data_IF_636736871400
#
_entry.id   IF_636736871400
#
_cell.length_a   1.000
_cell.length_b   1.000
_cell.length_c   1.000
_cell.angle_alpha   90.00
_cell.angle_beta   90.00
_cell.angle_gamma   90.00
#
_symmetry.space_group_name_H-M   'P 1'
#
loop_
_entity.id
_entity.type
_entity.pdbx_description
1 polymer ?
#
# COMPACT_ATOMS: atom_id res chain seq x y z
N UNK A 1 6.64 -27.36 7.46
CA UNK A 1 7.50 -26.43 6.22
C UNK A 1 6.99 -26.59 4.76
N UNK A 2 5.91 -26.12 4.46
CA UNK A 2 5.88 -26.06 2.33
C UNK A 2 7.01 -25.15 1.73
N UNK A 3 7.43 -25.99 1.33
CA UNK A 3 8.55 -25.77 0.23
C UNK A 3 7.96 -24.62 -0.88
N UNK A 4 8.23 -23.12 -0.36
CA UNK A 4 7.43 -22.41 -1.30
C UNK A 4 8.41 -22.42 -2.30
N UNK A 5 8.02 -22.30 -3.42
CA UNK A 5 8.98 -22.05 -4.66
C UNK A 5 9.71 -20.37 -4.52
N UNK A 6 10.71 -21.13 -5.16
CA UNK A 6 11.31 -19.09 -5.85
C UNK A 6 10.74 -19.16 -6.51
N UNK A 7 9.82 -19.70 -7.77
CA UNK A 7 9.28 -18.93 -8.78
C UNK A 7 7.74 -17.55 -7.89
N UNK A 8 7.63 -19.01 -6.52
CA UNK A 8 6.14 -18.28 -5.59
C UNK A 8 6.59 -16.72 -5.34
N UNK A 9 7.81 -16.52 -4.88
CA UNK A 9 8.33 -15.64 -3.88
C UNK A 9 8.55 -14.73 -5.02
N UNK A 10 8.92 -14.86 -6.09
CA UNK A 10 9.04 -14.29 -6.73
C UNK A 10 7.79 -13.03 -7.72
N UNK A 11 7.33 -14.04 -7.61
CA UNK A 11 5.09 -13.85 -8.10
C UNK A 11 4.73 -12.80 -6.83
N UNK A 12 5.14 -13.22 -5.82
CA UNK A 12 3.88 -12.58 -4.62
C UNK A 12 4.58 -11.69 -4.44
N UNK A 13 6.27 -11.82 -4.13
CA UNK A 13 7.15 -10.07 -3.87
C UNK A 13 6.77 -9.45 -4.92
N UNK A 14 6.78 -9.50 -6.58
CA UNK A 14 6.76 -8.56 -7.09
C UNK A 14 4.75 -7.51 -7.18
N UNK A 15 4.36 -8.52 -7.01
CA UNK A 15 3.12 -7.95 -7.12
C UNK A 15 2.86 -7.02 -5.92
N UNK A 16 3.64 -7.63 -4.24
CA UNK A 16 3.47 -6.63 -3.24
C UNK A 16 4.31 -5.43 -3.56
N UNK A 17 5.30 -5.53 -4.33
CA UNK A 17 6.29 -4.28 -4.16
C UNK A 17 5.86 -3.18 -5.43
N UNK A 18 4.80 -4.01 -6.69
CA UNK A 18 3.94 -3.28 -7.02
C UNK A 18 2.37 -2.17 -6.52
N UNK A 19 2.37 -2.88 -5.95
CA UNK A 19 1.09 -2.82 -4.98
C UNK A 19 1.55 -1.24 -4.11
N UNK A 20 2.77 -1.51 -3.17
CA UNK A 20 3.37 -0.78 -2.84
C UNK A 20 3.93 0.34 -3.57
N UNK A 21 3.96 0.75 -4.55
CA UNK A 21 4.53 1.45 -5.56
C UNK A 21 3.08 2.52 -5.55
N UNK A 22 2.32 1.60 -6.24
CA UNK A 22 0.61 2.46 -7.05
C UNK A 22 -0.12 2.71 -5.89
N UNK A 23 0.22 1.94 -4.83
CA UNK A 23 -1.48 2.18 -3.45
C UNK A 23 -0.59 2.93 -2.43
N UNK A 24 0.82 2.53 -1.75
CA UNK A 24 1.23 2.72 -0.86
C UNK A 24 2.04 3.96 -0.37
N UNK A 25 2.70 4.37 -1.65
CA UNK A 25 3.41 5.51 -1.65
C UNK A 25 2.57 6.68 -2.11
N UNK A 26 1.87 6.15 -2.50
CA UNK A 26 0.73 7.72 -3.07
C UNK A 26 -0.06 8.09 -1.51
N UNK A 27 -0.60 7.46 -0.50
CA UNK A 27 -0.72 7.55 0.42
C UNK A 27 -0.04 8.14 1.22
N UNK A 28 0.96 7.89 1.63
CA UNK A 28 2.32 8.56 2.36
C UNK A 28 2.56 9.91 1.62
N UNK A 29 2.62 9.94 0.57
CA UNK A 29 2.85 11.68 0.25
C UNK A 29 1.46 12.31 0.42
N UNK A 30 0.12 12.02 0.55
CA UNK A 30 -1.08 12.57 0.87
C UNK A 30 -0.69 12.92 2.26
N UNK A 31 -0.31 11.93 2.99
CA UNK A 31 -0.20 12.07 4.24
C UNK A 31 1.12 13.74 4.83
N UNK A 32 1.84 13.33 3.84
CA UNK A 32 2.57 14.43 3.99
C UNK A 32 2.40 15.81 3.52
N UNK A 33 1.45 15.81 2.51
CA UNK A 33 1.06 16.86 2.22
C UNK A 33 -0.07 17.47 3.44
N UNK A 34 -0.68 17.17 3.68
CA UNK A 34 -2.03 17.06 4.44
C UNK A 34 -1.27 17.79 5.75
N UNK A 35 -0.38 16.98 5.88
CA UNK A 35 0.31 17.74 7.48
C UNK A 35 0.68 18.76 7.12
N UNK A 36 1.57 19.28 6.33
CA UNK A 36 2.37 20.32 5.43
C UNK A 36 1.38 21.70 5.67
N UNK A 37 0.23 21.05 5.31
CA UNK A 37 -0.89 22.37 4.48
C UNK A 37 -1.50 22.77 5.74
N UNK A 38 -1.15 21.99 6.67
CA UNK A 38 -2.28 22.61 8.44
C UNK A 38 -3.99 21.55 8.45
N UNK A 39 -3.65 20.89 7.38
CA UNK A 39 -5.35 20.40 7.00
C UNK A 39 -5.32 18.87 7.79
N UNK A 40 -5.42 19.26 9.52
CA UNK A 40 -5.01 18.20 10.62
C UNK A 40 -6.34 16.81 10.12
N UNK A 41 -7.61 17.48 9.92
CA UNK A 41 -9.14 16.61 9.68
C UNK A 41 -8.50 15.39 8.57
N UNK A 42 -7.82 16.00 7.74
CA UNK A 42 -7.38 15.58 6.27
C UNK A 42 -6.58 14.61 6.59
N UNK A 43 -5.22 14.68 7.19
CA UNK A 43 -3.86 14.44 7.58
C UNK A 43 -4.53 12.88 8.30
N UNK A 44 -5.15 13.01 9.28
CA UNK A 44 -5.99 11.96 9.92
C UNK A 44 -6.64 11.18 8.75
N UNK A 45 -7.53 11.54 8.10
CA UNK A 45 -8.35 10.28 6.79
C UNK A 45 -7.07 9.66 6.38
N UNK A 46 -5.98 10.50 6.12
CA UNK A 46 -4.94 10.15 4.95
C UNK A 46 -3.71 8.98 5.65
N UNK A 47 -3.58 9.36 7.02
CA UNK A 47 -3.13 8.51 7.85
C UNK A 47 -4.04 6.67 7.95
N UNK A 48 -5.30 6.81 8.22
CA UNK A 48 -6.35 5.77 8.15
C UNK A 48 -6.04 5.17 6.82
N UNK A 49 -6.08 5.72 5.91
CA UNK A 49 -6.19 5.04 4.58
C UNK A 49 -4.91 4.08 4.27
N UNK A 50 -3.61 4.82 4.46
CA UNK A 50 -2.45 4.49 4.93
C UNK A 50 -2.31 3.05 5.36
N UNK A 51 -2.91 3.03 6.52
CA UNK A 51 -2.89 1.75 7.04
C UNK A 51 -4.02 0.84 6.26
N UNK A 52 -4.93 1.00 5.87
CA UNK A 52 -5.87 0.27 4.93
C UNK A 52 -4.54 -0.32 3.91
N UNK A 53 -3.54 0.60 3.00
CA UNK A 53 -3.13 0.09 1.77
C UNK A 53 -2.21 -0.80 2.35
N UNK A 54 -1.12 -0.42 3.38
CA UNK A 54 -0.40 -1.81 3.85
C UNK A 54 -0.87 -2.63 4.19
N UNK A 55 -2.23 -2.88 4.79
CA UNK A 55 -2.98 -4.06 5.00
C UNK A 55 -2.80 -4.96 3.46
N UNK A 56 -3.59 -4.13 2.34
CA UNK A 56 -3.51 -4.51 1.20
C UNK A 56 -2.41 -5.29 0.61
N UNK A 57 -0.87 -4.01 0.90
CA UNK A 57 0.36 -4.98 0.51
C UNK A 57 0.20 -6.22 1.14
N UNK A 58 0.34 -6.07 2.50
CA UNK A 58 0.45 -7.27 3.53
C UNK A 58 -0.46 -8.65 2.92
N UNK A 59 -1.48 -8.65 2.12
CA UNK A 59 -2.27 -9.37 1.65
C UNK A 59 -1.60 -10.01 0.38
N UNK A 60 -0.96 -8.86 -0.33
CA UNK A 60 -0.31 -9.44 -1.51
C UNK A 60 0.76 -10.16 -1.40
N UNK A 61 1.24 -9.94 -0.39
CA UNK A 61 2.69 -10.66 0.23
C UNK A 61 2.60 -12.14 0.88
N UNK A 62 1.03 -12.43 1.37
CA UNK A 62 0.27 -13.52 1.77
C UNK A 62 -0.35 -14.12 0.43
N UNK A 63 -0.22 -13.75 -0.87
CA UNK A 63 -0.62 -14.63 -1.67
C UNK A 63 -1.99 -14.44 -2.47
N UNK A 64 -2.42 -13.71 -1.88
CA UNK A 64 -4.23 -12.78 -1.94
C UNK A 64 -3.87 -12.36 -3.57
N UNK A 65 -5.00 -12.56 -4.55
CA UNK A 65 -5.14 -11.83 -5.61
C UNK A 65 -6.33 -10.99 -5.63
N UNK A 66 -6.26 -9.92 -6.47
CA UNK A 66 -7.23 -8.70 -6.19
C UNK A 66 -7.03 -7.58 -6.33
N UNK A 67 -7.77 -6.75 -6.53
CA UNK A 67 -7.65 -4.92 -6.68
C UNK A 67 -8.32 -4.43 -5.26
N UNK A 68 -7.81 -3.40 -4.49
CA UNK A 68 -7.97 -2.98 -3.66
C UNK A 68 -9.29 -2.24 -3.17
N UNK A 69 -9.94 -2.38 -4.46
CA UNK A 69 -11.07 -2.55 -4.77
C UNK A 69 -12.30 -3.19 -4.33
N UNK A 70 -11.80 -4.41 -4.57
CA UNK A 70 -12.47 -5.59 -4.50
C UNK A 70 -13.29 -6.21 -3.57
N UNK A 71 -14.19 -6.28 -2.79
CA UNK A 71 -14.90 -6.00 -1.66
C UNK A 71 -14.86 -7.64 -1.27
N UNK A 72 -14.64 -8.69 -1.86
CA UNK A 72 -13.77 -10.22 -1.48
C UNK A 72 -12.96 -10.16 -1.07
N UNK A 73 -11.79 -9.03 -1.65
CA UNK A 73 -10.25 -9.09 -1.23
C UNK A 73 -10.52 -8.14 0.22
N UNK A 74 -11.25 -7.42 0.32
CA UNK A 74 -11.56 -6.48 1.41
C UNK A 74 -11.84 -7.12 2.67
N UNK A 75 -12.97 -7.82 2.32
CA UNK A 75 -12.71 -9.29 3.61
C UNK A 75 -12.22 -10.29 3.83
N UNK A 76 -11.43 -10.39 3.41
CA UNK A 76 -10.58 -11.18 3.31
C UNK A 76 -9.21 -10.42 4.32
N UNK A 77 -9.11 -9.37 3.89
CA UNK A 77 -8.01 -8.31 4.37
C UNK A 77 -8.66 -7.91 5.55
N UNK A 78 -10.03 -7.67 5.97
CA UNK A 78 -10.50 -7.46 6.94
C UNK A 78 -10.34 -8.57 8.02
N UNK A 79 -10.53 -9.87 7.74
CA UNK A 79 -10.52 -11.24 8.48
C UNK A 79 -8.96 -11.53 8.71
N UNK A 80 -8.13 -11.39 8.09
CA UNK A 80 -6.76 -10.98 8.30
C UNK A 80 -5.73 -10.16 9.09
N UNK A 81 -6.81 -9.13 9.26
CA UNK A 81 -5.87 -8.00 9.82
C UNK A 81 -5.26 -7.42 10.55
N UNK A 82 -5.28 -8.41 11.49
CA UNK A 82 -4.07 -8.45 12.51
C UNK A 82 -2.76 -8.56 12.63
N UNK A 83 -1.64 -7.64 12.24
CA UNK A 83 -1.93 -6.34 13.22
C UNK A 83 -2.55 -4.89 13.11
N UNK A 84 -2.78 -5.04 11.37
CA UNK A 84 -3.24 -3.11 11.49
C UNK A 84 -4.98 -3.26 11.80
N UNK A 85 -5.46 -3.98 12.22
CA UNK A 85 -6.62 -4.06 13.25
C UNK A 85 -6.76 -2.84 14.27
N UNK A 86 -5.60 -3.35 15.29
CA UNK A 86 -5.13 -2.77 16.34
C UNK A 86 -4.95 -1.19 15.95
N UNK A 87 -4.00 -0.93 14.67
CA UNK A 87 -3.99 0.22 14.63
C UNK A 87 -4.55 1.14 14.43
N UNK A 88 -5.91 0.79 13.19
CA UNK A 88 -6.93 1.22 12.88
C UNK A 88 -8.15 1.46 14.14
N UNK A 89 -8.44 0.87 15.13
CA UNK A 89 -9.09 0.87 16.65
C UNK A 89 -8.04 1.88 16.99
N UNK A 90 -6.97 2.17 17.38
CA UNK A 90 -6.33 3.52 18.21
C UNK A 90 -5.86 4.52 17.15
N UNK A 91 -7.12 4.48 15.54
CA UNK A 91 -6.64 5.77 15.16
C UNK A 91 -6.95 6.94 15.83
N UNK A 92 -6.84 8.23 15.97
CA UNK A 92 -7.91 9.46 16.35
C UNK A 92 -9.00 9.50 15.17
N UNK A 93 -10.24 10.25 15.92
CA UNK A 93 -10.86 10.66 14.68
C UNK A 93 -10.53 11.99 13.74
N UNK A 94 -10.99 11.91 12.85
CA UNK A 94 -10.74 13.11 11.67
C UNK A 94 -11.40 14.11 12.25
N UNK A 95 -13.05 14.30 12.67
CA UNK A 95 -13.73 14.88 12.86
C UNK A 95 -13.52 15.96 14.21
N UNK A 96 -12.80 17.56 13.65
CA UNK A 96 -12.59 18.01 14.61
C UNK A 96 -10.73 17.86 14.88
N UNK A 97 -10.56 17.23 14.41
CA UNK A 97 -8.67 16.50 14.44
C UNK A 97 -8.15 18.35 14.59
N UNK A 98 -7.46 17.94 15.86
CA UNK A 98 -6.08 18.88 15.78
C UNK A 98 -4.66 18.40 15.37
N UNK A 99 -3.46 19.26 15.41
CA UNK A 99 -2.31 18.98 15.44
C UNK A 99 -2.22 17.76 15.97
N UNK A 100 -1.86 17.40 17.04
CA UNK A 100 -1.86 16.30 17.85
C UNK A 100 -2.39 14.94 17.72
N UNK A 101 -3.63 15.13 17.03
CA UNK A 101 -4.10 13.68 16.49
C UNK A 101 -4.12 13.47 15.48
N UNK A 102 -3.52 14.28 14.61
CA UNK A 102 -2.55 14.25 13.07
C UNK A 102 -1.29 13.65 13.45
N UNK A 103 -0.43 13.83 14.60
CA UNK A 103 0.74 13.45 15.30
C UNK A 103 0.58 12.00 15.55
N UNK A 104 -0.12 12.00 16.43
CA UNK A 104 -0.50 10.68 16.96
C UNK A 104 -1.10 9.32 15.56
N UNK A 105 -1.56 9.83 14.82
CA UNK A 105 -2.11 9.49 13.33
C UNK A 105 -0.99 8.68 12.87
N UNK A 106 -0.28 9.81 12.58
CA UNK A 106 1.26 9.85 11.49
C UNK A 106 2.35 9.02 12.05
N UNK A 107 2.12 8.42 13.32
CA UNK A 107 3.15 7.52 14.13
C UNK A 107 3.02 6.45 13.83
N UNK A 108 1.15 5.86 13.89
CA UNK A 108 0.39 4.51 13.91
C UNK A 108 0.72 4.45 12.41
N UNK A 109 0.49 5.33 11.17
CA UNK A 109 0.62 4.81 10.21
C UNK A 109 2.43 4.91 9.78
N UNK A 110 2.94 5.22 10.02
CA UNK A 110 4.56 5.01 10.26
C UNK A 110 5.06 4.06 10.43
N UNK A 111 4.49 3.31 11.81
CA UNK A 111 4.64 2.27 12.09
C UNK A 111 4.34 0.74 11.55
N UNK A 112 2.74 1.03 10.79
CA UNK A 112 2.24 0.54 9.67
C UNK A 112 3.33 0.02 8.63
N UNK A 113 3.53 1.03 7.61
CA UNK A 113 4.46 1.36 6.41
C UNK A 113 6.16 0.72 7.01
N UNK A 114 6.77 0.60 8.11
CA UNK A 114 7.41 0.27 8.64
C UNK A 114 7.54 -1.27 9.28
N UNK A 115 6.57 -1.80 8.76
CA UNK A 115 6.45 -3.17 9.34
C UNK A 115 6.09 -4.12 7.77
N UNK A 116 5.26 -3.17 7.31
CA UNK A 116 5.31 -3.84 5.96
C UNK A 116 6.45 -4.16 5.32
N UNK A 117 6.99 -2.82 4.90
CA UNK A 117 8.52 -2.54 4.22
C UNK A 117 9.16 -3.85 4.88
N UNK A 118 9.47 -4.09 5.93
CA UNK A 118 10.66 -4.92 6.59
C UNK A 118 9.94 -6.19 5.94
N UNK A 119 8.65 -6.81 6.23
CA UNK A 119 8.24 -7.89 5.24
C UNK A 119 8.41 -8.18 4.42
N UNK A 120 8.43 -7.04 2.78
CA UNK A 120 8.71 -7.17 1.80
C UNK A 120 10.05 -7.69 1.47
N UNK A 121 10.23 -8.92 0.05
CA UNK A 121 11.40 -9.03 -0.41
C UNK A 121 12.37 -8.19 -0.79
N UNK A 122 11.06 -7.04 -1.78
CA UNK A 122 11.71 -5.79 -2.39
C UNK A 122 11.12 -4.81 -2.04
N UNK A 123 11.64 -3.63 -1.65
CA UNK A 123 11.05 -2.29 -1.61
C UNK A 123 11.57 -1.46 -2.48
N UNK A 124 10.63 -1.39 -3.37
CA UNK A 124 10.72 -0.38 -4.23
C UNK A 124 11.32 0.79 -4.01
N UNK A 125 12.13 1.71 -4.19
CA UNK A 125 12.73 3.23 -4.25
C UNK A 125 11.15 4.25 -3.99
N UNK A 126 11.01 5.40 -3.47
CA UNK A 126 10.04 5.91 -3.62
C UNK A 126 10.51 6.92 -4.97
N UNK A 127 9.57 6.77 -6.02
CA UNK A 127 8.87 7.29 -7.27
C UNK A 127 8.03 8.49 -7.22
N UNK A 128 7.67 8.90 -6.26
CA UNK A 128 6.74 10.03 -6.05
C UNK A 128 7.19 11.13 -6.23
N UNK A 129 6.36 12.26 -6.73
CA UNK A 129 7.01 13.69 -6.62
C UNK A 129 5.54 14.21 -5.80
N UNK A 130 5.44 15.42 -5.28
CA UNK A 130 4.50 16.16 -4.97
C UNK A 130 3.67 16.49 -6.03
N UNK A 131 4.58 16.80 -7.38
CA UNK A 131 3.67 16.62 -8.31
C UNK A 131 2.88 16.14 -8.73
N UNK A 132 2.80 14.61 -9.04
CA UNK A 132 1.89 13.25 -9.32
C UNK A 132 2.94 12.32 -9.62
N UNK A 133 2.25 11.46 -10.19
CA UNK A 133 2.80 9.98 -10.83
C UNK A 133 3.80 9.34 -11.56
N UNK A 134 4.04 10.42 -12.36
CA UNK A 134 4.59 10.29 -13.51
C UNK A 134 5.70 9.26 -13.74
N UNK A 135 6.96 9.25 -12.89
CA UNK A 135 7.90 8.19 -12.67
C UNK A 135 7.20 6.93 -12.53
N UNK A 136 6.82 6.38 -11.28
CA UNK A 136 5.93 5.32 -11.36
C UNK A 136 5.07 4.68 -12.32
N UNK A 137 4.00 5.19 -12.81
CA UNK A 137 3.55 5.14 -14.02
C UNK A 137 3.91 4.78 -15.29
N UNK A 138 5.27 5.02 -15.69
CA UNK A 138 6.26 4.95 -16.72
C UNK A 138 6.89 3.57 -16.34
N UNK A 139 7.63 3.24 -15.27
CA UNK A 139 8.20 2.11 -14.82
C UNK A 139 6.93 1.04 -14.81
N UNK A 140 5.29 1.21 -14.66
CA UNK A 140 4.14 0.17 -14.49
C UNK A 140 4.61 -0.09 -16.08
N UNK A 141 4.29 0.68 -17.17
CA UNK A 141 4.21 0.83 -17.95
C UNK A 141 5.01 -0.41 -19.08
N UNK A 142 6.66 0.10 -18.46
CA UNK A 142 7.55 -0.29 -18.65
C UNK A 142 7.86 -2.33 -18.08
N UNK A 143 7.65 -2.00 -16.99
CA UNK A 143 7.21 -3.67 -16.12
C UNK A 143 6.54 -4.64 -17.26
N UNK A 144 5.35 -4.05 -17.16
CA UNK A 144 4.35 -4.86 -17.83
C UNK A 144 4.73 -4.95 -19.55
N UNK A 145 5.49 -4.12 -20.18
CA UNK A 145 5.76 -4.55 -21.39
C UNK A 145 7.26 -5.85 -21.34
N UNK A 146 7.72 -5.85 -20.38
CA UNK A 146 8.92 -6.68 -19.79
C UNK A 146 8.17 -8.29 -19.94
N UNK A 147 7.35 -7.99 -19.12
CA UNK A 147 6.97 -9.48 -18.82
C UNK A 147 5.62 -9.38 -19.65
N UNK A 148 4.96 -8.51 -20.74
CA UNK A 148 4.73 -9.60 -21.98
C UNK A 148 5.48 -10.53 -22.61
N UNK A 149 6.53 -9.13 -22.92
CA UNK A 149 7.63 -9.80 -23.90
C UNK A 149 8.50 -11.11 -23.26
N UNK A 150 8.59 -11.49 -22.13
CA UNK A 150 9.00 -12.58 -21.62
C UNK A 150 8.02 -14.05 -21.15
N UNK A 151 6.58 -13.36 -21.71
CA UNK A 151 5.86 -14.68 -22.05
C UNK A 151 5.25 -15.26 -20.36
N UNK A 152 5.48 -13.79 -19.26
CA UNK A 152 4.72 -14.16 -18.13
C UNK A 152 3.30 -14.21 -18.35
N UNK A 153 2.77 -14.85 -17.55
CA UNK A 153 1.26 -14.47 -17.38
C UNK A 153 0.94 -13.40 -17.00
N UNK A 154 -0.50 -12.70 -17.32
CA UNK A 154 -0.77 -11.70 -16.58
C UNK A 154 -1.23 -11.75 -14.77
N UNK A 155 -0.41 -10.69 -14.26
CA UNK A 155 -0.52 -10.48 -12.99
C UNK A 155 -2.18 -9.94 -13.19
N UNK A 156 -2.97 -9.83 -11.89
CA UNK A 156 -4.31 -8.83 -12.03
C UNK A 156 -4.13 -7.80 -12.15
N UNK A 157 -3.30 -7.32 -13.05
CA UNK A 157 -2.98 -5.84 -13.18
C UNK A 157 -4.42 -4.80 -13.28
N UNK A 158 -5.23 -6.04 -14.67
CA UNK A 158 -6.11 -5.06 -15.28
C UNK A 158 -7.23 -3.85 -14.07
N UNK A 159 -6.98 -3.63 -13.39
CA UNK A 159 -8.00 -2.45 -12.41
C UNK A 159 -7.33 -1.69 -12.33
N UNK A 160 -5.38 -1.51 -12.37
CA UNK A 160 -5.00 -0.01 -12.31
C UNK A 160 -4.68 0.68 -13.76
N UNK A 161 -5.47 0.29 -14.79
CA UNK A 161 -5.22 1.01 -16.25
C UNK A 161 -6.40 1.16 -16.89
N UNK A 162 -7.18 1.78 -16.42
CA UNK A 162 -8.52 2.29 -16.47
C UNK A 162 -8.88 3.53 -15.83
#
# INVERSE_FOLDING_TARGET
MRSVSIHALAEEGTRAAWAHVMVLQHSVEDMGSTYAAGDWATCVDSCFDTVLNTAYVSAMLAGHLGSPEDAALLVRIARDIEPHAVLLERMPTAWEATRADADAARILADEACHATEAAMPIVMASFRTPTGFYPSVRMAGDLEKLRRRSGLRSYAWEHFAT
#
